data_IF_924518511479
#
_entry.id   IF_924518511479
#
_cell.length_a   1.000
_cell.length_b   1.000
_cell.length_c   1.000
_cell.angle_alpha   90.00
_cell.angle_beta   90.00
_cell.angle_gamma   90.00
#
_symmetry.space_group_name_H-M   'P 1'
#
loop_
_entity.id
_entity.type
_entity.pdbx_description
1 polymer ?
#
# COMPACT_ATOMS: atom_id res chain seq x y z
N UNK A 1 26.72 -16.40 -9.85
CA UNK A 1 24.96 -17.10 -10.53
C UNK A 1 24.00 -17.34 -9.68
N UNK A 2 24.41 -18.61 -8.35
CA UNK A 2 23.82 -19.03 -7.15
C UNK A 2 22.97 -17.52 -6.44
N UNK A 3 23.86 -16.75 -6.20
CA UNK A 3 23.30 -15.26 -5.63
C UNK A 3 22.07 -14.89 -6.04
N UNK A 4 22.14 -14.48 -7.40
CA UNK A 4 21.05 -13.57 -8.21
C UNK A 4 19.56 -14.63 -8.11
N UNK A 5 20.01 -16.26 -8.34
CA UNK A 5 18.78 -17.04 -8.66
C UNK A 5 18.14 -16.55 -7.26
N UNK A 6 19.09 -16.81 -5.43
CA UNK A 6 18.21 -16.65 -4.52
C UNK A 6 17.50 -15.28 -4.22
N UNK A 7 18.42 -14.40 -4.64
CA UNK A 7 17.98 -12.56 -4.82
C UNK A 7 16.47 -12.75 -5.22
N UNK A 8 16.15 -13.22 -6.61
CA UNK A 8 14.61 -13.90 -7.39
C UNK A 8 14.16 -14.65 -7.05
N UNK A 9 14.35 -15.57 -6.06
CA UNK A 9 13.71 -16.44 -5.33
C UNK A 9 13.08 -15.81 -3.79
N UNK A 10 13.84 -14.94 -3.34
CA UNK A 10 13.34 -14.22 -2.03
C UNK A 10 12.60 -12.89 -2.58
N UNK A 11 12.79 -12.54 -3.45
CA UNK A 11 12.25 -11.47 -4.17
C UNK A 11 10.17 -12.31 -4.52
N UNK A 12 10.83 -13.35 -5.18
CA UNK A 12 8.97 -13.91 -5.67
C UNK A 12 8.68 -14.29 -4.37
N UNK A 13 8.97 -14.27 -2.98
CA UNK A 13 8.27 -14.73 -1.46
C UNK A 13 7.18 -13.59 -1.37
N UNK A 14 6.13 -14.27 -1.56
CA UNK A 14 4.38 -13.79 -1.64
C UNK A 14 4.63 -12.45 -0.54
N UNK A 15 5.36 -12.47 0.95
CA UNK A 15 5.68 -11.41 1.63
C UNK A 15 6.17 -10.27 0.54
N UNK A 16 7.62 -10.47 0.15
CA UNK A 16 7.89 -8.78 -0.57
C UNK A 16 7.58 -8.90 -1.63
N UNK A 17 6.71 -9.55 -2.56
CA UNK A 17 5.53 -8.85 -3.54
C UNK A 17 4.67 -8.19 -3.08
N UNK A 18 3.90 -8.65 -1.98
CA UNK A 18 2.93 -8.04 -1.03
C UNK A 18 3.25 -6.55 -1.00
N UNK A 19 4.34 -6.25 0.00
CA UNK A 19 5.30 -5.61 0.46
C UNK A 19 5.47 -4.70 -0.82
N UNK A 20 6.01 -4.65 -1.63
CA UNK A 20 6.89 -3.88 -2.82
C UNK A 20 5.78 -3.22 -3.62
N UNK A 21 4.32 -4.38 -3.52
CA UNK A 21 3.21 -4.25 -4.52
C UNK A 21 2.38 -2.76 -3.62
N UNK A 22 2.09 -2.94 -2.52
CA UNK A 22 1.78 -2.11 -1.62
C UNK A 22 2.58 -0.74 -1.80
N UNK A 23 3.73 -0.52 -1.73
CA UNK A 23 4.14 0.56 -1.16
C UNK A 23 4.12 1.13 -2.76
N UNK A 24 4.69 0.08 -3.88
CA UNK A 24 4.27 0.85 -5.70
C UNK A 24 2.62 1.30 -5.47
N UNK A 25 2.08 0.65 -5.02
CA UNK A 25 0.68 1.41 -5.15
C UNK A 25 0.21 2.54 -4.15
N UNK A 26 0.35 2.51 -2.99
CA UNK A 26 0.45 4.16 -2.50
C UNK A 26 1.85 5.04 -2.81
N UNK A 27 2.37 4.71 -3.19
CA UNK A 27 3.19 5.97 -4.31
C UNK A 27 3.03 6.23 -5.62
N UNK A 28 2.43 5.60 -6.28
CA UNK A 28 1.54 5.60 -7.53
C UNK A 28 0.44 6.63 -7.04
N UNK A 29 -0.41 6.49 -6.48
CA UNK A 29 -1.63 6.88 -5.72
C UNK A 29 -1.65 8.37 -5.25
N UNK A 30 -0.14 8.62 -4.38
CA UNK A 30 0.17 9.41 -3.95
C UNK A 30 0.65 11.13 -5.03
N UNK A 31 1.77 10.31 -5.79
CA UNK A 31 2.25 11.14 -6.60
C UNK A 31 1.11 11.70 -7.79
N UNK A 32 0.11 10.72 -8.06
CA UNK A 32 -1.12 11.29 -8.90
C UNK A 32 -1.91 12.67 -7.88
N UNK A 33 -1.83 12.51 -6.93
CA UNK A 33 -2.59 13.22 -5.60
C UNK A 33 -2.11 14.70 -5.76
N UNK A 34 -0.38 14.72 -5.72
CA UNK A 34 0.65 15.76 -5.82
C UNK A 34 0.70 16.38 -6.99
N UNK A 35 0.67 15.64 -8.35
CA UNK A 35 0.87 16.26 -9.57
C UNK A 35 -0.60 16.62 -9.95
N UNK A 36 -1.45 16.03 -9.85
CA UNK A 36 -2.74 16.61 -10.16
C UNK A 36 -4.01 16.54 -9.06
N UNK A 37 -3.98 16.73 -8.10
CA UNK A 37 -5.09 17.10 -6.97
C UNK A 37 -6.57 17.24 -7.44
N UNK A 38 -6.20 18.00 -9.16
CA UNK A 38 -8.34 18.55 -9.44
C UNK A 38 -8.62 17.35 -10.27
N UNK A 39 -7.80 16.63 -10.84
CA UNK A 39 -8.03 15.55 -11.46
C UNK A 39 -8.57 14.47 -10.74
N UNK A 40 -8.00 13.90 -9.59
CA UNK A 40 -8.24 13.04 -8.46
C UNK A 40 -9.32 13.80 -7.85
N UNK A 41 -10.25 14.80 -7.80
CA UNK A 41 -11.12 15.38 -6.77
C UNK A 41 -12.10 15.40 -8.27
N UNK A 42 -11.62 15.38 -9.24
CA UNK A 42 -13.01 14.84 -10.67
C UNK A 42 -13.33 13.32 -9.96
N UNK A 43 -12.61 12.79 -10.06
CA UNK A 43 -12.89 11.06 -10.56
C UNK A 43 -13.74 11.05 -9.26
N UNK A 44 -13.96 11.85 -8.03
CA UNK A 44 -15.03 11.24 -7.06
C UNK A 44 -16.33 12.10 -7.15
N UNK A 45 -16.45 13.59 -7.77
CA UNK A 45 -17.59 14.20 -8.09
C UNK A 45 -18.63 13.13 -8.84
N UNK A 46 -19.87 13.22 -8.28
CA UNK A 46 -21.13 13.20 -8.99
C UNK A 46 -21.17 14.10 -10.62
N UNK A 47 -21.48 13.21 -11.90
CA UNK A 47 -21.55 13.97 -12.57
C UNK A 47 -22.47 15.19 -13.06
N UNK A 48 -23.46 15.34 -12.11
CA UNK A 48 -24.22 16.66 -12.06
C UNK A 48 -23.51 17.87 -11.67
N UNK A 49 -22.54 17.56 -11.04
CA UNK A 49 -21.19 18.84 -10.77
C UNK A 49 -20.59 19.29 -12.26
N UNK A 50 -20.20 17.84 -13.19
CA UNK A 50 -19.70 17.69 -14.35
C UNK A 50 -20.59 18.24 -15.47
N UNK A 51 -21.97 18.60 -15.27
CA UNK A 51 -23.28 18.72 -16.44
C UNK A 51 -23.63 19.99 -15.96
N UNK A 52 -23.90 20.02 -14.54
CA UNK A 52 -24.17 21.99 -14.49
C UNK A 52 -23.62 22.66 -15.21
N UNK A 53 -22.28 22.05 -14.87
CA UNK A 53 -21.48 23.16 -15.90
C UNK A 53 -20.99 22.40 -17.55
N UNK A 54 -22.19 22.85 -18.61
CA UNK A 54 -22.22 22.89 -19.68
C UNK A 54 -21.00 23.95 -20.52
N UNK A 55 -20.33 25.23 -19.35
CA UNK A 55 -19.73 25.91 -19.56
C UNK A 55 -18.57 26.25 -18.41
N UNK A 56 -18.71 25.62 -17.58
CA UNK A 56 -17.55 26.21 -16.40
C UNK A 56 -17.31 24.42 -15.17
N UNK A 57 -16.16 24.02 -15.80
CA UNK A 57 -15.83 22.44 -14.52
C UNK A 57 -15.75 23.06 -13.50
N UNK A 58 -16.64 22.55 -12.13
CA UNK A 58 -16.53 23.33 -10.55
C UNK A 58 -15.42 22.88 -10.43
N UNK A 59 -14.80 24.31 -10.01
CA UNK A 59 -13.10 24.08 -9.65
C UNK A 59 -13.01 23.06 -8.30
N UNK A 60 -12.19 22.53 -7.85
CA UNK A 60 -12.12 21.77 -6.75
C UNK A 60 -12.11 23.24 -5.35
N UNK A 61 -12.45 22.62 -4.50
CA UNK A 61 -13.06 23.82 -3.01
C UNK A 61 -11.60 23.57 -2.52
N UNK A 62 -10.85 24.73 -1.40
CA UNK A 62 -9.80 24.46 -1.12
C UNK A 62 -9.75 23.31 -0.03
N UNK A 63 -10.44 22.89 0.46
CA UNK A 63 -10.93 21.74 1.81
C UNK A 63 -10.41 20.00 0.52
N UNK A 64 -11.16 20.37 -0.37
CA UNK A 64 -11.10 18.92 -1.09
C UNK A 64 -9.69 19.05 -1.43
N UNK A 65 -9.01 19.71 -2.03
CA UNK A 65 -7.31 20.36 -1.94
C UNK A 65 -6.72 19.63 -1.29
N UNK A 66 -6.94 20.23 0.13
CA UNK A 66 -6.42 19.74 1.35
C UNK A 66 -6.04 18.10 1.89
N UNK A 67 -7.79 17.84 1.77
CA UNK A 67 -7.42 16.47 1.75
C UNK A 67 -6.77 15.64 0.68
N UNK A 68 -6.68 15.97 -0.62
CA UNK A 68 -6.28 14.97 -1.60
C UNK A 68 -4.61 15.55 -1.19
N UNK A 69 -3.96 16.66 -0.53
CA UNK A 69 -2.46 16.43 -0.94
C UNK A 69 -2.16 16.13 1.07
N UNK A 70 -2.98 16.20 1.73
CA UNK A 70 -2.85 15.72 2.82
C UNK A 70 -2.80 14.24 3.00
N UNK A 71 -3.67 13.73 2.10
CA UNK A 71 -4.06 12.43 2.07
C UNK A 71 -2.77 11.37 0.92
N UNK A 72 -2.20 12.00 0.16
CA UNK A 72 -0.83 11.98 -0.63
C UNK A 72 0.10 11.35 -0.14
N UNK A 73 0.90 12.20 1.05
CA UNK A 73 1.68 12.62 2.05
C UNK A 73 1.63 11.05 2.84
N UNK A 74 0.31 11.22 3.47
CA UNK A 74 0.03 9.75 4.29
C UNK A 74 0.71 8.71 3.37
N UNK A 75 0.60 8.29 2.43
CA UNK A 75 0.21 7.29 1.22
C UNK A 75 2.02 7.47 1.16
N UNK A 76 2.97 8.38 0.44
CA UNK A 76 3.97 8.49 0.70
C UNK A 76 4.70 7.91 1.50
N UNK A 77 4.20 8.66 2.85
CA UNK A 77 4.88 8.01 4.76
C UNK A 77 4.66 6.34 4.34
N UNK A 78 3.45 5.99 4.61
CA UNK A 78 3.19 4.61 4.50
C UNK A 78 4.44 3.66 3.42
N UNK A 79 4.13 3.84 2.36
CA UNK A 79 4.85 3.42 0.84
C UNK A 79 6.48 3.43 1.84
N UNK A 80 6.76 4.78 2.10
CA UNK A 80 8.29 4.66 2.91
C UNK A 80 8.43 3.41 3.68
N UNK A 81 7.37 3.59 5.29
CA UNK A 81 7.57 2.73 6.17
C UNK A 81 8.05 1.66 5.68
N UNK A 82 7.20 0.69 4.96
CA UNK A 82 7.01 -0.28 4.04
C UNK A 82 8.19 -0.86 3.58
N UNK A 83 8.71 0.09 2.75
CA UNK A 83 10.44 -0.23 2.55
C UNK A 83 11.29 -0.47 3.40
N UNK A 84 11.03 0.31 4.57
CA UNK A 84 12.14 0.11 5.71
C UNK A 84 11.68 -1.13 6.24
N UNK A 85 10.71 -1.53 6.68
CA UNK A 85 10.14 -2.78 6.77
C UNK A 85 10.45 -3.42 6.31
N UNK A 86 10.87 -3.43 4.85
CA UNK A 86 11.47 -4.54 4.35
C UNK A 86 12.65 -4.54 4.45
N UNK A 87 13.26 -4.18 4.73
CA UNK A 87 15.00 -3.63 4.79
C UNK A 87 15.35 -3.07 3.22
N UNK A 88 14.19 -2.96 2.45
CA UNK A 88 14.70 -2.14 1.13
C UNK A 88 15.50 -1.35 0.76
N UNK A 89 16.13 -0.75 1.57
CA UNK A 89 16.63 0.73 2.07
C UNK A 89 17.56 0.38 3.19
N UNK A 90 19.20 0.67 2.47
CA UNK A 90 19.90 0.24 4.57
C UNK A 90 19.60 1.67 4.89
N UNK A 91 19.32 1.66 5.93
CA UNK A 91 18.65 2.24 6.88
C UNK A 91 20.50 2.73 7.49
N UNK A 92 20.74 3.88 8.20
CA UNK A 92 22.02 4.00 8.82
C UNK A 92 21.66 3.94 10.25
N UNK A 93 22.62 3.31 10.79
CA UNK A 93 22.84 2.56 12.58
C UNK A 93 21.67 3.52 13.62
N UNK A 94 22.26 5.21 13.04
CA UNK A 94 21.48 5.79 14.07
C UNK A 94 19.90 5.77 13.73
N UNK A 95 19.25 5.54 12.55
CA UNK A 95 18.05 5.60 12.47
C UNK A 95 17.35 3.98 12.84
N UNK A 96 18.43 2.64 12.44
CA UNK A 96 17.79 1.93 12.84
C UNK A 96 18.03 1.38 14.30
N UNK A 97 17.05 1.73 14.97
CA UNK A 97 17.17 0.87 16.56
C UNK A 97 15.60 1.93 17.26
N UNK A 98 14.43 1.41 17.49
CA UNK A 98 13.70 1.57 18.67
C UNK A 98 13.15 0.68 19.33
N UNK A 99 13.02 0.36 20.47
CA UNK A 99 13.16 -0.59 21.71
C UNK A 99 12.24 -0.25 22.64
N UNK A 100 10.44 -0.54 22.87
CA UNK A 100 10.22 0.47 23.82
C UNK A 100 10.27 -1.10 25.17
N UNK A 101 10.66 -2.09 24.79
CA UNK A 101 10.62 -3.24 25.69
C UNK A 101 12.04 -4.24 25.02
N UNK A 102 12.85 -4.06 25.90
CA UNK A 102 14.21 -4.51 25.83
C UNK A 102 15.05 -5.69 24.82
N UNK A 103 15.88 -5.06 23.90
CA UNK A 103 15.94 -5.39 22.85
C UNK A 103 15.43 -6.24 22.47
N UNK A 104 14.53 -6.20 20.89
CA UNK A 104 14.12 -7.75 20.61
C UNK A 104 15.26 -8.62 19.94
N UNK A 105 15.20 -9.64 20.18
CA UNK A 105 16.24 -10.89 20.30
C UNK A 105 17.10 -10.71 18.68
N UNK A 106 18.08 -10.13 17.78
CA UNK A 106 18.79 -10.35 16.45
C UNK A 106 17.33 -11.43 16.11
N UNK A 107 17.53 -12.44 16.32
CA UNK A 107 16.62 -14.06 15.31
C UNK A 107 15.58 -13.42 15.15
N UNK A 108 14.99 -12.56 15.13
CA UNK A 108 13.43 -12.13 14.41
C UNK A 108 14.06 -11.46 13.39
N UNK A 109 14.07 -11.05 12.08
CA UNK A 109 14.46 -10.92 11.50
C UNK A 109 13.53 -9.91 10.38
N UNK A 110 12.43 -10.11 11.19
CA UNK A 110 11.17 -8.81 11.08
C UNK A 110 9.93 -9.09 12.07
N UNK A 111 10.11 -8.22 13.30
CA UNK A 111 8.84 -8.50 14.30
C UNK A 111 7.65 -8.00 13.92
N UNK A 112 7.76 -6.91 12.92
CA UNK A 112 6.86 -6.03 12.93
C UNK A 112 5.63 -6.45 11.16
N UNK A 113 6.86 -7.04 10.65
CA UNK A 113 6.29 -7.88 9.35
C UNK A 113 4.53 -8.44 9.26
N UNK A 114 4.23 -9.00 9.99
CA UNK A 114 2.63 -9.62 10.14
C UNK A 114 1.99 -8.42 10.40
N UNK A 115 2.42 -7.74 11.59
CA UNK A 115 1.39 -6.04 12.18
C UNK A 115 1.45 -5.45 10.60
N UNK A 116 2.58 -4.78 9.85
CA UNK A 116 2.68 -4.21 8.53
C UNK A 116 1.63 -4.51 7.64
N UNK A 117 1.53 -6.12 7.65
CA UNK A 117 0.69 -6.51 5.96
C UNK A 117 -1.03 -6.56 6.79
N UNK A 118 -0.90 -7.14 8.01
CA UNK A 118 -2.53 -6.73 8.59
C UNK A 118 -2.88 -5.39 8.46
N UNK A 119 -2.06 -4.39 8.88
CA UNK A 119 -2.66 -3.21 8.67
C UNK A 119 -3.00 -2.29 7.52
N UNK A 120 -2.01 -2.94 6.69
CA UNK A 120 -2.11 -2.04 4.91
C UNK A 120 -2.92 -3.19 4.36
N UNK A 121 -3.55 -4.57 4.94
CA UNK A 121 -4.69 -5.21 4.49
C UNK A 121 -5.96 -4.29 4.51
N UNK A 122 -6.00 -4.00 5.86
CA UNK A 122 -7.20 -3.20 6.08
C UNK A 122 -7.23 -1.57 5.56
N UNK A 123 -5.95 -0.95 5.43
CA UNK A 123 -6.64 -0.07 4.44
C UNK A 123 -6.66 -0.64 3.08
N UNK A 124 -6.45 -1.58 2.44
CA UNK A 124 -6.85 -2.19 1.05
C UNK A 124 -8.65 -2.49 0.89
N UNK A 125 -8.52 -3.45 1.97
CA UNK A 125 -10.27 -2.95 2.31
C UNK A 125 -11.75 -2.07 2.28
N UNK A 126 -10.56 -1.38 3.47
CA UNK A 126 -11.46 -0.16 3.61
C UNK A 126 -11.25 0.98 2.45
N UNK A 127 -10.39 0.91 1.62
CA UNK A 127 -10.43 1.81 0.24
C UNK A 127 -10.99 1.28 -0.86
N UNK A 128 -10.78 -0.07 -0.91
CA UNK A 128 -11.67 -1.06 -1.86
C UNK A 128 -13.02 -1.09 -1.94
N UNK A 129 -13.60 -0.77 -0.75
CA UNK A 129 -15.09 -0.68 -0.49
C UNK A 129 -15.34 0.56 -1.02
N UNK A 130 -14.84 1.78 -0.64
CA UNK A 130 -14.79 2.88 -1.03
C UNK A 130 -14.95 3.05 -2.52
N UNK A 131 -13.69 2.80 -3.35
CA UNK A 131 -13.56 2.66 -4.46
C UNK A 131 -15.10 1.74 -5.09
N UNK A 132 -15.08 0.77 -4.69
CA UNK A 132 -16.46 -0.19 -5.50
C UNK A 132 -17.73 0.86 -5.47
N UNK A 133 -18.00 1.04 -3.90
CA UNK A 133 -18.77 2.36 -3.76
C UNK A 133 -19.27 3.46 -4.99
N UNK A 134 -18.31 4.06 -5.53
CA UNK A 134 -18.11 4.71 -6.88
C UNK A 134 -18.41 3.82 -8.16
N UNK A 135 -17.43 3.12 -8.38
CA UNK A 135 -17.62 2.22 -9.03
C UNK A 135 -18.93 1.85 -9.58
N UNK A 136 -19.84 1.35 -8.55
CA UNK A 136 -20.83 0.11 -9.06
C UNK A 136 -21.99 1.55 -9.84
N UNK A 137 -21.90 2.84 -9.38
CA UNK A 137 -22.52 3.68 -9.77
C UNK A 137 -22.05 3.94 -11.38
N UNK A 138 -22.95 4.13 -12.30
CA UNK A 138 -22.77 4.16 -13.80
C UNK A 138 -22.01 5.79 -14.12
N UNK A 139 -22.39 6.76 -13.52
CA UNK A 139 -22.36 8.00 -13.20
C UNK A 139 -20.35 7.98 -12.91
N UNK A 140 -20.67 7.29 -11.97
CA UNK A 140 -18.81 7.55 -11.40
C UNK A 140 -18.09 7.05 -11.83
N UNK A 141 -18.32 5.57 -12.51
CA UNK A 141 -17.60 4.31 -13.46
C UNK A 141 -16.35 5.35 -14.38
N UNK A 142 -15.26 5.08 -14.05
CA UNK A 142 -14.01 5.54 -14.84
C UNK A 142 -13.11 4.19 -14.92
N UNK A 143 -12.26 4.58 -16.01
CA UNK A 143 -11.14 3.85 -15.67
C UNK A 143 -10.32 3.90 -14.22
N UNK A 144 -10.30 5.42 -13.95
CA UNK A 144 -9.31 5.04 -12.60
C UNK A 144 -10.31 4.08 -11.51
N UNK A 145 -11.52 4.12 -11.41
CA UNK A 145 -12.30 3.70 -10.92
C UNK A 145 -11.97 2.44 -10.81
N UNK A 146 -11.79 1.31 -11.83
CA UNK A 146 -11.59 0.23 -12.20
C UNK A 146 -10.36 -0.33 -11.59
N UNK A 147 -8.92 0.50 -11.83
CA UNK A 147 -8.26 0.17 -11.85
C UNK A 147 -8.04 0.12 -10.16
N UNK A 148 -8.87 1.24 -9.41
CA UNK A 148 -8.57 1.55 -7.97
C UNK A 148 -9.86 0.02 -7.15
N UNK A 149 -10.78 -0.57 -7.61
CA UNK A 149 -11.21 -1.43 -7.00
C UNK A 149 -11.03 -3.06 -7.73
N UNK A 150 -10.28 -2.64 -8.71
CA UNK A 150 -9.25 -4.36 -8.85
C UNK A 150 -7.58 -4.28 -7.80
N UNK A 151 -7.62 -3.11 -8.35
CA UNK A 151 -5.66 -3.18 -7.47
C UNK A 151 -5.75 -3.48 -6.26
N UNK A 152 -6.83 -3.06 -5.49
CA UNK A 152 -7.30 -3.16 -4.11
C UNK A 152 -7.51 -4.64 -4.00
N UNK A 153 -8.46 -5.13 -4.62
CA UNK A 153 -8.80 -6.64 -4.31
C UNK A 153 -7.53 -7.69 -4.94
N UNK A 154 -6.58 -7.05 -5.69
CA UNK A 154 -5.63 -8.04 -5.86
C UNK A 154 -4.33 -8.12 -4.72
N UNK A 155 -4.69 -6.97 -4.00
CA UNK A 155 -3.42 -6.75 -3.34
C UNK A 155 -3.97 -7.06 -2.05
N UNK A 156 -5.42 -7.45 -1.39
CA UNK A 156 -6.04 -7.75 -0.64
C UNK A 156 -5.57 -9.34 -0.75
N UNK A 157 -5.71 -10.28 -2.01
CA UNK A 157 -5.29 -12.02 -2.09
C UNK A 157 -4.23 -11.67 -1.76
N UNK A 158 -2.87 -10.83 -2.64
CA UNK A 158 -1.74 -10.90 -2.25
C UNK A 158 -1.58 -10.74 -0.76
N UNK A 159 -1.79 -9.78 0.08
CA UNK A 159 -1.63 -9.93 1.54
C UNK A 159 -1.92 -11.32 2.21
N UNK A 160 -3.54 -11.46 1.68
CA UNK A 160 -3.55 -13.10 2.47
C UNK A 160 -2.20 -13.97 2.39
N UNK A 161 -2.04 -13.99 0.86
CA UNK A 161 -1.29 -15.31 0.28
C UNK A 161 0.06 -14.60 1.31
N UNK A 162 0.09 -13.28 1.71
CA UNK A 162 1.71 -12.96 2.29
C UNK A 162 1.62 -13.49 4.15
N UNK A 163 0.00 -13.42 4.55
CA UNK A 163 0.19 -13.92 5.72
C UNK A 163 -0.02 -15.60 5.95
N UNK A 164 -0.57 -16.03 5.09
CA UNK A 164 -0.51 -17.66 4.88
C UNK A 164 0.66 -18.54 4.81
N UNK A 165 1.21 -17.91 3.35
CA UNK A 165 2.41 -18.58 2.67
C UNK A 165 3.58 -17.72 3.08
N UNK A 166 3.81 -16.64 3.01
CA UNK A 166 4.63 -15.19 3.39
C UNK A 166 5.54 -15.49 4.02
N UNK A 167 4.95 -16.04 5.56
CA UNK A 167 5.43 -15.24 6.45
C UNK A 167 5.66 -16.76 7.48
N UNK A 168 5.01 -17.86 6.95
CA UNK A 168 5.12 -19.19 7.66
C UNK A 168 6.19 -19.81 7.24
N UNK A 169 7.25 -19.91 6.74
CA UNK A 169 8.52 -20.93 6.26
C UNK A 169 9.81 -20.26 6.75
N UNK A 170 9.82 -19.33 7.52
CA UNK A 170 11.38 -18.36 8.11
C UNK A 170 10.46 -18.98 9.88
N UNK A 171 9.75 -19.22 10.86
CA UNK A 171 9.80 -19.92 11.66
C UNK A 171 9.89 -21.51 12.02
N UNK A 172 8.83 -22.26 11.26
CA UNK A 172 9.60 -23.84 11.51
C UNK A 172 10.55 -24.63 11.26
N UNK A 173 11.75 -23.92 10.06
CA UNK A 173 13.10 -24.14 9.97
C UNK A 173 13.78 -24.22 10.62
N UNK A 174 13.47 -23.83 11.95
CA UNK A 174 14.57 -23.14 13.31
C UNK A 174 13.84 -24.48 14.63
N UNK A 175 12.65 -24.64 14.31
CA UNK A 175 12.15 -25.19 15.81
C UNK A 175 12.95 -27.12 15.75
N UNK A 176 12.73 -27.52 14.47
CA UNK A 176 13.20 -28.97 13.87
C UNK A 176 14.42 -29.36 14.31
N UNK A 177 15.38 -28.40 13.92
CA UNK A 177 16.61 -28.56 14.21
C UNK A 177 17.32 -28.21 15.75
N UNK A 178 16.37 -28.04 16.83
CA UNK A 178 16.89 -27.83 18.31
C UNK A 178 16.31 -28.68 19.15
N UNK A 179 16.35 -30.18 18.79
CA UNK A 179 15.99 -31.39 19.32
C UNK A 179 17.39 -32.45 19.37
#
# INVERSE_FOLDING_TARGET
>A
MSSAIETIKGLSNTYHAYVFGTAFWYTLRGLMRIIDPALVASWFRPPIQSHRASTAVVEPNDLEIYNIWTDAWGLLTLAMLLLALADAVPLPKTLAGSSMVGGAPSQYKKPYARAAVVITLFHHVTTGIGAYGHWKLESHHTVAMDIGVWGNVGLVGLGVAALVWGLGEEGESKGAKGE
#
